data_IF_563330721217
#
_entry.id   IF_563330721217
#
_cell.length_a   1.000
_cell.length_b   1.000
_cell.length_c   1.000
_cell.angle_alpha   90.00
_cell.angle_beta   90.00
_cell.angle_gamma   90.00
#
_symmetry.space_group_name_H-M   'P 1'
#
loop_
_entity.id
_entity.type
_entity.pdbx_description
1 polymer ?
#
# COMPACT_ATOMS: atom_id res chain seq x y z
N UNK A 1 11.08 -4.63 18.16
CA UNK A 1 9.83 -3.96 17.10
C UNK A 1 10.44 -3.92 15.70
N UNK A 2 9.71 -4.33 14.53
CA UNK A 2 9.75 -4.29 13.27
C UNK A 2 10.11 -2.60 12.61
N UNK A 3 11.29 -2.38 12.07
CA UNK A 3 11.40 -1.01 11.63
C UNK A 3 10.44 -0.90 10.02
N UNK A 4 9.75 -1.80 9.76
CA UNK A 4 9.22 -2.49 8.61
C UNK A 4 7.37 -2.02 8.51
N UNK A 5 7.17 -1.69 7.21
CA UNK A 5 5.69 -1.58 7.14
C UNK A 5 5.50 -2.98 6.17
N UNK A 6 4.45 -3.61 5.72
CA UNK A 6 3.90 -4.19 5.00
C UNK A 6 2.76 -3.35 4.15
N UNK A 7 3.29 -3.33 2.91
CA UNK A 7 2.45 -3.12 1.94
C UNK A 7 1.81 -4.35 0.55
N UNK A 8 0.68 -4.03 -0.03
CA UNK A 8 -0.06 -4.62 -1.04
C UNK A 8 0.65 -4.05 -2.41
N UNK A 9 1.41 -5.31 -2.68
CA UNK A 9 1.91 -4.60 -4.69
C UNK A 9 1.17 -5.58 -5.17
N UNK A 10 1.29 -5.27 -6.55
CA UNK A 10 0.93 -6.38 -7.66
C UNK A 10 2.21 -7.33 -7.72
N UNK A 11 2.00 -8.48 -7.99
CA UNK A 11 2.85 -9.77 -8.61
C UNK A 11 3.35 -9.14 -9.90
N UNK A 12 3.02 -8.49 -10.79
CA UNK A 12 3.36 -8.48 -12.02
C UNK A 12 4.46 -7.52 -12.04
N UNK A 13 4.41 -6.39 -11.46
CA UNK A 13 4.91 -4.79 -12.01
C UNK A 13 5.79 -4.76 -10.44
N UNK A 14 6.23 -5.84 -9.30
CA UNK A 14 6.84 -6.03 -8.70
C UNK A 14 6.92 -4.75 -7.71
N UNK A 15 7.70 -4.52 -6.92
CA UNK A 15 7.45 -4.01 -5.49
C UNK A 15 7.14 -2.11 -5.95
N UNK A 16 7.34 -2.16 -6.91
CA UNK A 16 7.14 -0.30 -7.73
C UNK A 16 5.75 -0.36 -7.53
N UNK A 17 4.70 -0.83 -7.75
CA UNK A 17 3.21 -0.68 -7.70
C UNK A 17 2.48 -1.20 -6.77
N UNK A 18 2.36 0.01 -5.81
CA UNK A 18 1.11 -0.60 -4.26
C UNK A 18 -0.31 0.18 -4.24
N UNK A 19 -1.02 -1.27 -3.98
CA UNK A 19 -1.90 -0.99 -3.87
C UNK A 19 -2.80 0.57 -2.87
N UNK A 20 -3.55 1.39 -3.25
CA UNK A 20 -3.67 2.39 -2.76
C UNK A 20 -5.61 2.08 -2.67
N UNK A 21 -6.33 1.99 -3.12
CA UNK A 21 -7.54 1.81 -3.03
C UNK A 21 -8.13 1.55 -4.27
N UNK A 22 -9.34 0.92 -4.41
CA UNK A 22 -10.46 0.39 -5.66
C UNK A 22 -11.79 1.20 -5.90
N UNK A 23 -12.36 0.75 -6.94
CA UNK A 23 -13.71 1.31 -6.66
C UNK A 23 -13.58 1.59 -8.65
N UNK A 24 -15.33 2.23 -8.58
CA UNK A 24 -15.17 2.76 -10.14
C UNK A 24 -14.79 3.84 -10.78
N UNK A 25 -13.52 3.75 -11.91
CA UNK A 25 -12.72 4.93 -12.08
C UNK A 25 -13.05 5.02 -13.56
N UNK A 26 -13.49 6.13 -14.30
CA UNK A 26 -13.31 6.33 -15.61
C UNK A 26 -14.11 4.96 -16.40
N UNK A 27 -15.46 4.89 -15.69
CA UNK A 27 -16.64 4.11 -16.32
C UNK A 27 -16.13 2.54 -16.13
N UNK A 28 -14.76 2.34 -15.79
CA UNK A 28 -14.40 0.99 -15.46
C UNK A 28 -14.52 0.38 -13.44
N UNK A 29 -15.63 -0.59 -13.25
CA UNK A 29 -16.38 -1.04 -12.57
C UNK A 29 -15.44 -2.17 -11.94
N UNK A 30 -14.93 -1.51 -10.38
CA UNK A 30 -14.24 -2.16 -9.43
C UNK A 30 -12.74 -1.95 -9.77
N UNK A 31 -12.20 -0.79 -10.74
CA UNK A 31 -10.88 -0.74 -10.89
C UNK A 31 -9.80 -0.56 -9.81
N UNK A 32 -8.54 -1.10 -9.28
CA UNK A 32 -7.47 -1.22 -8.37
C UNK A 32 -7.05 0.16 -9.19
N UNK A 33 -6.20 1.15 -8.02
CA UNK A 33 -5.65 2.08 -8.67
C UNK A 33 -4.35 1.41 -7.79
N UNK A 34 -3.40 1.86 -7.94
CA UNK A 34 -1.28 2.08 -7.66
C UNK A 34 -1.13 2.98 -7.32
N UNK A 35 -0.01 3.25 -6.41
CA UNK A 35 0.86 4.45 -6.23
C UNK A 35 2.19 4.24 -5.67
N UNK A 36 3.20 4.70 -5.58
CA UNK A 36 4.35 4.85 -4.64
C UNK A 36 3.97 4.21 -2.89
N UNK A 37 4.77 3.71 -2.34
CA UNK A 37 4.47 3.16 -0.71
C UNK A 37 4.27 4.27 0.02
N UNK A 38 4.89 5.76 -0.39
CA UNK A 38 4.44 6.58 0.70
C UNK A 38 2.73 6.72 0.68
N UNK A 39 2.19 6.19 -0.28
CA UNK A 39 0.89 7.18 -0.76
C UNK A 39 -0.19 5.98 -0.50
N UNK A 40 0.23 4.57 -0.73
CA UNK A 40 -0.24 3.24 -0.72
C UNK A 40 -0.56 3.08 0.98
N UNK A 41 -1.74 1.88 0.64
CA UNK A 41 -2.40 1.48 2.34
C UNK A 41 -0.85 0.34 2.69
N UNK A 42 -0.62 0.92 3.90
CA UNK A 42 -0.04 0.58 4.53
C UNK A 42 -0.27 -0.89 5.77
N UNK A 43 0.39 -1.35 6.49
CA UNK A 43 0.23 -2.04 7.50
C UNK A 43 0.74 -2.39 8.73
N UNK A 44 1.10 -2.76 9.92
CA UNK A 44 1.88 -3.24 10.54
C UNK A 44 2.22 -4.72 10.62
N UNK A 45 1.57 -5.65 10.42
CA UNK A 45 1.65 -7.06 9.84
C UNK A 45 1.67 -7.37 8.29
N UNK A 46 1.80 -8.95 7.85
CA UNK A 46 2.14 -9.11 6.61
C UNK A 46 0.32 -9.72 6.99
N UNK A 47 0.42 -10.53 8.12
CA UNK A 47 -1.20 -11.23 8.28
C UNK A 47 -2.34 -10.06 8.11
N UNK A 48 -2.16 -8.80 8.64
CA UNK A 48 -3.50 -7.98 8.64
C UNK A 48 -3.08 -7.40 6.79
N UNK A 49 -2.27 -7.28 6.18
CA UNK A 49 -2.43 -7.15 4.58
C UNK A 49 -2.37 -7.93 4.12
N UNK A 50 -2.64 -9.21 4.25
CA UNK A 50 -3.20 -10.66 3.75
C UNK A 50 -4.68 -10.62 4.02
N UNK A 51 -4.86 -10.40 4.86
CA UNK A 51 -6.36 -10.63 5.22
C UNK A 51 -7.39 -9.54 4.63
N UNK A 52 -6.11 -8.15 4.48
CA UNK A 52 -7.35 -7.14 3.55
C UNK A 52 -6.91 -7.86 1.92
N UNK A 53 -6.20 -8.45 1.46
CA UNK A 53 -6.40 -8.70 0.06
C UNK A 53 -7.66 -9.68 0.41
N UNK A 54 -8.22 -11.22 0.96
CA UNK A 54 -8.46 -12.30 1.10
C UNK A 54 -10.12 -10.92 1.16
N UNK A 55 -10.46 -10.34 1.88
CA UNK A 55 -11.28 -9.68 2.27
C UNK A 55 -11.86 -8.50 1.52
N UNK A 56 -10.75 -7.62 1.51
CA UNK A 56 -11.37 -6.06 1.13
C UNK A 56 -11.34 -6.13 -0.50
N UNK A 57 -10.15 -6.44 -1.25
CA UNK A 57 -9.96 -6.62 -2.48
C UNK A 57 -10.66 -7.64 -3.48
N UNK A 58 -11.32 -6.79 -4.91
CA UNK A 58 -11.68 -7.63 -5.68
C UNK A 58 -11.46 -8.59 -5.83
N UNK A 59 -12.16 -10.32 -6.20
CA UNK A 59 -12.15 -11.29 -6.80
C UNK A 59 -11.35 -11.57 -7.51
N UNK A 60 -11.24 -10.97 -8.81
CA UNK A 60 -10.17 -10.74 -9.64
C UNK A 60 -8.86 -10.30 -9.30
N UNK A 61 -8.77 -9.45 -8.33
CA UNK A 61 -7.55 -9.06 -7.84
C UNK A 61 -7.03 -9.74 -6.59
N UNK A 62 -7.46 -9.94 -6.06
CA UNK A 62 -6.67 -11.19 -5.06
C UNK A 62 -5.74 -11.87 -5.42
N UNK A 63 -5.79 -12.51 -6.55
CA UNK A 63 -4.67 -13.60 -7.44
C UNK A 63 -3.42 -12.65 -7.73
N UNK A 64 -3.40 -11.71 -8.03
CA UNK A 64 -2.57 -10.49 -8.56
C UNK A 64 -1.46 -9.56 -7.54
N UNK A 65 -2.36 -9.88 -5.98
CA UNK A 65 -1.92 -9.09 -5.26
C UNK A 65 -0.55 -10.23 -3.72
N UNK A 66 0.60 -8.88 -3.50
CA UNK A 66 0.84 -10.31 -2.07
C UNK A 66 1.31 -9.13 -1.32
N UNK A 67 1.54 -9.38 -0.40
CA UNK A 67 2.21 -8.39 1.33
C UNK A 67 3.35 -8.65 0.33
N UNK A 68 4.08 -7.14 0.89
CA UNK A 68 5.34 -7.25 0.52
C UNK A 68 5.93 -6.26 2.24
N UNK A 69 6.93 -6.44 2.48
CA UNK A 69 8.03 -5.54 3.70
C UNK A 69 8.83 -4.76 3.22
N UNK A 70 8.69 -3.17 3.73
CA UNK A 70 9.20 -2.41 3.39
C UNK A 70 9.93 -1.63 4.34
N UNK A 71 10.96 -1.74 4.63
CA UNK A 71 11.66 -1.12 5.34
C UNK A 71 11.62 0.26 5.55
N UNK A 72 12.39 1.21 6.43
CA UNK A 72 12.25 2.40 6.36
C UNK A 72 12.93 3.00 5.42
N UNK A 73 14.28 2.74 4.88
CA UNK A 73 15.00 2.88 3.53
C UNK A 73 14.02 3.68 2.26
N UNK A 74 12.57 2.70 2.17
CA UNK A 74 11.94 3.19 1.15
C UNK A 74 11.15 4.10 0.92
N UNK A 75 11.01 4.67 2.00
CA UNK A 75 10.08 6.06 2.21
C UNK A 75 11.12 6.93 2.65
N UNK A 76 12.66 7.28 2.34
CA UNK A 76 13.14 8.04 2.85
C UNK A 76 13.79 8.95 1.50
N UNK A 77 13.20 9.17 0.45
CA UNK A 77 13.03 10.30 -0.34
C UNK A 77 12.10 10.41 -0.72
N UNK A 78 11.13 10.17 -0.32
CA UNK A 78 9.37 10.77 -0.44
C UNK A 78 8.76 10.91 0.92
N UNK A 79 9.15 10.51 1.91
CA UNK A 79 8.43 10.69 3.41
C UNK A 79 9.61 10.76 4.16
N UNK A 80 10.09 11.72 4.91
CA UNK A 80 11.23 11.51 5.87
C UNK A 80 10.70 11.88 7.20
N UNK A 81 9.58 12.04 7.23
CA UNK A 81 8.96 12.27 8.27
C UNK A 81 8.29 10.56 8.82
N UNK A 82 8.02 9.37 7.83
CA UNK A 82 7.96 8.11 7.60
C UNK A 82 9.05 7.52 8.30
N UNK A 83 10.08 7.68 7.39
CA UNK A 83 11.54 6.86 7.66
C UNK A 83 12.13 7.37 9.20
N UNK A 84 11.77 8.76 10.07
CA UNK A 84 12.18 9.14 11.18
C UNK A 84 11.33 8.37 12.07
N UNK A 85 10.17 8.08 12.19
CA UNK A 85 9.22 7.27 12.82
C UNK A 85 9.17 6.02 12.99
N UNK A 86 9.64 5.23 12.07
CA UNK A 86 10.27 4.16 11.51
C UNK A 86 11.45 3.84 12.28
N UNK A 87 12.35 4.32 12.12
CA UNK A 87 13.75 4.40 13.33
C UNK A 87 13.56 4.67 14.51
N UNK A 88 13.12 5.88 15.01
CA UNK A 88 12.59 6.04 16.11
C UNK A 88 11.34 4.78 17.38
N UNK A 89 10.98 4.02 16.41
CA UNK A 89 10.04 3.56 16.89
C UNK A 89 8.55 4.42 17.41
N UNK A 90 8.63 5.35 17.29
CA UNK A 90 7.41 6.06 17.33
C UNK A 90 6.13 5.39 17.06
N UNK A 91 4.56 5.57 17.33
CA UNK A 91 3.21 5.12 16.67
C UNK A 91 3.38 6.00 15.68
N UNK A 92 3.16 5.24 14.40
CA UNK A 92 2.96 5.83 13.09
C UNK A 92 0.92 6.33 13.05
N UNK A 93 1.21 7.84 12.79
CA UNK A 93 -0.26 8.23 12.99
C UNK A 93 -1.56 7.77 11.66
N UNK A 94 -2.43 7.32 12.21
CA UNK A 94 -3.44 6.52 11.12
C UNK A 94 -3.50 7.13 9.33
N UNK A 95 -3.35 8.60 9.71
CA UNK A 95 -3.30 9.28 8.44
C UNK A 95 -2.58 8.81 7.38
N UNK A 96 -1.28 8.53 8.05
CA UNK A 96 -0.23 7.95 6.96
C UNK A 96 -0.21 6.28 6.82
N UNK A 97 -0.75 5.73 7.69
CA UNK A 97 -0.85 4.17 7.23
C UNK A 97 -2.23 4.22 5.70
N UNK A 98 -3.00 5.38 5.92
CA UNK A 98 -4.31 5.17 4.81
C UNK A 98 -3.64 5.66 3.61
N UNK A 99 -4.02 5.39 2.26
CA UNK A 99 -3.77 5.86 1.06
C UNK A 99 -3.89 7.76 0.73
N UNK A 100 -3.19 8.22 0.20
CA UNK A 100 -3.25 9.53 -0.46
C UNK A 100 -4.71 9.62 -1.03
N UNK A 101 -5.93 9.90 -0.63
CA UNK A 101 -6.76 10.75 -1.47
C UNK A 101 -6.89 11.27 -2.20
N UNK A 102 -7.75 11.44 -3.55
CA UNK A 102 -8.05 12.07 -4.72
C UNK A 102 -6.52 12.36 -5.83
N UNK A 103 -5.30 11.05 -5.57
CA UNK A 103 -4.10 11.73 -6.64
C UNK A 103 -4.35 10.77 -8.22
N UNK A 104 -3.62 11.29 -9.08
CA UNK A 104 -3.51 10.39 -9.83
C UNK A 104 -2.77 9.44 -9.97
N UNK A 105 -3.50 7.93 -10.08
CA UNK A 105 -2.92 6.64 -10.35
C UNK A 105 -2.90 5.98 -11.69
N UNK A 106 -2.51 4.96 -11.56
CA UNK A 106 -2.66 3.89 -12.54
C UNK A 106 -3.86 2.74 -12.12
N UNK A 107 -4.73 2.85 -12.84
CA UNK A 107 -5.70 1.68 -12.26
C UNK A 107 -5.26 0.65 -13.68
N UNK A 108 -5.94 -0.63 -13.08
CA UNK A 108 -6.17 -1.58 -13.66
C UNK A 108 -7.07 -2.62 -13.43
N UNK A 109 -7.89 -3.75 -14.48
CA UNK A 109 -8.51 -4.37 -14.41
C UNK A 109 -7.73 -5.65 -15.01
#
# INVERSE_FOLDING_TARGET
MENSLYLICSKRDGDTLCYAEHGEMGGVPDAIGYDSPEHARKFHTREEAQAYIDTQLPEWGRGCHRPVQFEASYFTWNCWGLTSMLHAYVPIPNHLMLPTPGRLRIWRR
#
